data_IF_152835833979
#
_entry.id   IF_152835833979
#
_cell.length_a   1.000
_cell.length_b   1.000
_cell.length_c   1.000
_cell.angle_alpha   90.00
_cell.angle_beta   90.00
_cell.angle_gamma   90.00
#
_symmetry.space_group_name_H-M   'P 1'
#
loop_
_entity.id
_entity.type
_entity.pdbx_description
1 polymer ?
#
# COMPACT_ATOMS: atom_id res chain seq x y z
N UNK A 1 -18.86 15.68 -3.61
CA UNK A 1 -17.36 16.03 -3.49
C UNK A 1 -16.95 15.63 -2.36
N UNK A 2 -16.90 16.02 -1.30
CA UNK A 2 -16.46 15.87 0.51
C UNK A 2 -16.06 14.06 0.34
N UNK A 3 -17.15 13.42 -0.22
CA UNK A 3 -17.06 11.94 -0.25
C UNK A 3 -15.17 11.19 -0.56
N UNK A 4 -15.02 11.73 -2.14
CA UNK A 4 -13.98 11.83 -2.75
C UNK A 4 -12.33 12.10 -1.94
N UNK A 5 -12.67 13.48 -1.32
CA UNK A 5 -11.56 13.86 -0.63
C UNK A 5 -11.03 13.19 0.92
N UNK A 6 -11.92 12.73 1.78
CA UNK A 6 -12.21 11.70 3.35
C UNK A 6 -11.57 10.87 2.64
N UNK A 7 -11.91 9.68 1.49
CA UNK A 7 -11.21 8.83 1.34
C UNK A 7 -9.62 8.99 0.62
N UNK A 8 -9.45 9.98 -0.03
CA UNK A 8 -7.92 9.94 -0.17
C UNK A 8 -7.24 10.16 1.42
N UNK A 9 -7.63 11.25 2.27
CA UNK A 9 -7.11 10.80 3.51
C UNK A 9 -6.41 9.70 4.36
N UNK A 10 -7.53 9.50 4.27
CA UNK A 10 -7.46 7.74 4.84
C UNK A 10 -6.22 6.67 4.65
N UNK A 11 -6.02 6.26 3.41
CA UNK A 11 -5.31 5.80 2.76
C UNK A 11 -3.98 5.91 2.55
N UNK A 12 -3.65 6.87 2.64
CA UNK A 12 -2.10 7.66 3.10
C UNK A 12 -1.81 8.20 1.59
N UNK A 13 -2.14 8.49 0.61
CA UNK A 13 -1.93 8.80 -0.76
C UNK A 13 -2.72 10.51 -0.31
N UNK A 14 -1.64 11.41 -0.41
CA UNK A 14 -1.33 12.72 -0.56
C UNK A 14 -2.05 12.70 -2.08
N UNK A 15 -3.34 13.80 -2.47
CA UNK A 15 -4.13 13.44 -3.96
C UNK A 15 -2.69 13.37 -4.64
N UNK A 16 -2.48 12.76 -6.36
CA UNK A 16 -1.81 12.62 -6.65
C UNK A 16 -0.99 14.45 -7.67
N UNK A 17 -0.30 14.39 -7.05
CA UNK A 17 0.88 15.67 -6.87
C UNK A 17 0.66 16.81 -8.78
N UNK A 18 -0.24 16.80 -8.82
CA UNK A 18 0.15 17.62 -10.18
C UNK A 18 0.68 19.20 -10.18
N UNK A 19 1.96 19.13 -10.23
CA UNK A 19 2.35 20.39 -10.17
C UNK A 19 3.63 19.93 -11.39
N UNK A 20 3.15 20.41 -12.50
CA UNK A 20 4.42 20.39 -13.92
C UNK A 20 5.10 21.22 -13.77
N UNK A 21 6.18 21.39 -13.31
CA UNK A 21 7.27 21.99 -13.18
C UNK A 21 8.45 21.38 -13.78
N UNK A 22 8.63 22.55 -14.91
CA UNK A 22 10.59 21.77 -15.77
C UNK A 22 11.06 21.27 -15.15
N UNK A 23 11.16 20.86 -13.99
CA UNK A 23 12.48 20.20 -13.72
C UNK A 23 12.77 18.55 -14.09
N UNK A 24 14.04 18.55 -14.10
CA UNK A 24 14.17 16.63 -14.05
C UNK A 24 13.66 15.53 -12.82
N UNK A 25 13.44 16.20 -11.75
CA UNK A 25 12.41 15.30 -10.77
C UNK A 25 11.54 15.21 -10.84
N UNK A 26 10.60 15.92 -11.77
CA UNK A 26 9.23 15.80 -12.70
C UNK A 26 9.73 14.58 -13.46
N UNK A 27 10.18 14.30 -13.80
CA UNK A 27 10.57 13.83 -15.24
C UNK A 27 9.81 11.97 -14.93
N UNK A 28 9.33 11.58 -15.81
CA UNK A 28 9.00 10.14 -15.75
C UNK A 28 10.16 9.26 -15.35
N UNK A 29 11.50 9.21 -16.25
CA UNK A 29 12.78 8.79 -15.72
C UNK A 29 13.03 8.98 -14.58
N UNK A 30 13.41 9.72 -13.96
CA UNK A 30 13.54 9.67 -12.69
C UNK A 30 12.92 9.49 -11.64
N UNK A 31 11.83 9.62 -11.62
CA UNK A 31 10.94 9.08 -10.61
C UNK A 31 10.80 7.37 -10.61
N UNK A 32 10.58 6.72 -11.96
CA UNK A 32 10.49 5.51 -12.23
C UNK A 32 11.93 5.06 -11.82
N UNK A 33 13.41 5.92 -11.95
CA UNK A 33 14.79 5.59 -11.20
C UNK A 33 14.22 5.23 -10.14
N UNK A 34 13.39 6.10 -9.12
CA UNK A 34 13.21 6.20 -7.79
C UNK A 34 12.47 5.22 -7.44
N UNK A 35 11.21 4.77 -7.64
CA UNK A 35 10.27 3.53 -7.97
C UNK A 35 11.08 2.18 -8.29
N UNK A 36 11.89 2.14 -9.10
CA UNK A 36 12.63 0.91 -9.55
C UNK A 36 13.11 0.26 -7.85
N UNK A 37 13.55 1.28 -7.46
CA UNK A 37 13.96 0.37 -5.75
C UNK A 37 13.05 -0.47 -4.73
N UNK A 38 12.04 -0.16 -5.62
CA UNK A 38 10.79 -1.34 -4.77
C UNK A 38 11.20 -2.75 -5.06
N UNK A 39 11.63 -2.87 -6.24
CA UNK A 39 12.77 -3.86 -6.57
C UNK A 39 13.81 -4.68 -5.35
N UNK A 40 13.70 -4.04 -4.03
CA UNK A 40 14.73 -4.34 -3.22
C UNK A 40 13.51 -5.27 -2.38
N UNK A 41 11.82 -4.87 -2.45
CA UNK A 41 11.46 -6.23 -1.48
C UNK A 41 10.39 -6.21 -2.10
N UNK A 42 10.15 -6.13 -3.63
CA UNK A 42 9.01 -6.39 -4.53
C UNK A 42 9.57 -7.23 -5.26
N UNK A 43 9.30 -8.92 -5.80
CA UNK A 43 8.52 -9.58 -4.89
C UNK A 43 9.72 -10.32 -3.51
N UNK A 44 9.28 -10.36 -2.56
CA UNK A 44 9.84 -11.17 -1.26
C UNK A 44 8.94 -12.08 -0.70
N UNK A 45 9.36 -13.25 -1.05
CA UNK A 45 8.52 -14.70 -0.93
C UNK A 45 8.46 -14.49 0.71
N UNK A 46 9.69 -14.55 1.60
CA UNK A 46 9.66 -14.84 2.83
C UNK A 46 9.51 -13.48 3.29
N UNK A 47 8.95 -12.83 4.45
CA UNK A 47 9.43 -11.57 4.51
C UNK A 47 10.55 -11.48 6.10
N UNK A 48 11.09 -12.57 6.36
CA UNK A 48 12.32 -13.02 7.70
C UNK A 48 13.32 -12.29 5.90
N UNK A 49 13.19 -12.38 5.14
CA UNK A 49 14.58 -11.88 4.19
C UNK A 49 14.47 -10.55 4.14
N UNK A 50 13.90 -9.83 4.32
CA UNK A 50 13.86 -8.46 4.71
C UNK A 50 14.79 -8.02 5.53
N UNK A 51 15.09 -9.29 6.92
CA UNK A 51 16.23 -8.48 7.84
C UNK A 51 17.31 -8.34 7.10
N UNK A 52 17.45 -8.82 5.64
CA UNK A 52 19.11 -8.67 5.45
C UNK A 52 19.04 -7.46 4.32
N UNK A 53 18.03 -7.20 4.05
CA UNK A 53 17.55 -6.12 3.32
C UNK A 53 17.74 -4.90 4.31
N UNK A 54 17.69 -5.30 5.70
CA UNK A 54 16.90 -3.72 6.13
C UNK A 54 17.13 -4.45 7.53
N UNK A 55 18.77 -4.30 8.15
CA UNK A 55 19.22 -5.16 9.36
C UNK A 55 18.92 -4.07 10.69
N UNK A 56 18.84 -2.93 10.51
CA UNK A 56 18.01 -2.12 11.61
C UNK A 56 16.81 -2.46 11.70
N UNK A 57 15.88 -3.55 10.91
CA UNK A 57 14.71 -4.15 11.18
C UNK A 57 13.64 -2.94 10.03
N UNK A 58 12.22 -3.41 9.96
CA UNK A 58 11.07 -2.41 9.08
C UNK A 58 9.53 -2.75 9.56
N UNK A 59 9.11 -2.01 9.02
CA UNK A 59 7.35 -2.00 9.29
C UNK A 59 6.49 -1.90 7.98
N UNK A 60 5.90 -2.50 8.09
CA UNK A 60 4.86 -2.91 7.05
C UNK A 60 3.52 -2.51 7.39
N UNK A 61 2.91 -1.80 7.00
CA UNK A 61 0.99 -1.56 7.14
C UNK A 61 0.66 -2.01 5.75
N UNK A 62 -0.38 -2.81 5.71
CA UNK A 62 -1.40 -3.31 4.60
C UNK A 62 -2.69 -2.43 5.70
N UNK A 63 -3.85 -2.11 4.36
CA UNK A 63 -4.75 -1.44 4.44
C UNK A 63 -5.68 -2.22 3.61
N UNK A 64 -6.69 -2.69 3.34
CA UNK A 64 -7.63 -3.17 2.71
C UNK A 64 -9.07 -2.65 2.43
N UNK A 65 -9.53 -2.11 2.14
CA UNK A 65 -10.85 -1.40 1.66
C UNK A 65 -11.99 -1.92 0.70
N UNK A 66 -12.64 -2.37 1.34
CA UNK A 66 -14.45 -3.24 1.14
C UNK A 66 -15.16 -3.15 1.34
N UNK A 67 -16.12 -3.95 0.74
CA UNK A 67 -17.66 -4.32 0.73
C UNK A 67 -17.93 -2.44 0.65
N UNK A 68 -17.93 -1.84 -0.13
CA UNK A 68 -18.09 -0.47 -0.38
C UNK A 68 -19.07 0.05 -1.16
N UNK A 69 -20.34 0.34 -0.29
CA UNK A 69 -21.42 0.89 -0.81
C UNK A 69 -21.73 2.26 -0.59
N UNK A 70 -22.90 3.05 -1.07
CA UNK A 70 -22.75 4.74 -0.86
C UNK A 70 -23.14 4.91 0.65
N UNK A 71 -23.71 3.93 1.49
CA UNK A 71 -23.98 3.58 2.75
C UNK A 71 -22.69 3.82 4.02
N UNK A 72 -21.47 3.27 2.87
CA UNK A 72 -20.39 2.80 4.01
C UNK A 72 -19.53 1.87 3.42
N UNK A 73 -18.16 1.35 4.31
CA UNK A 73 -17.53 0.70 3.76
C UNK A 73 -16.56 -0.53 4.78
N UNK A 74 -15.72 -1.72 4.60
CA UNK A 74 -15.35 -1.39 5.77
C UNK A 74 -13.48 -1.50 5.62
N UNK A 75 -12.98 -1.08 6.65
CA UNK A 75 -11.65 -0.98 6.37
C UNK A 75 -10.84 -2.05 7.33
N UNK A 76 -10.17 -2.57 6.76
CA UNK A 76 -9.47 -3.58 7.77
C UNK A 76 -7.39 -2.85 7.64
N UNK A 77 -6.80 -3.13 8.53
CA UNK A 77 -5.69 -2.34 8.41
C UNK A 77 -4.86 -3.35 9.28
N UNK A 78 -3.82 -3.70 8.90
CA UNK A 78 -2.79 -4.55 9.70
C UNK A 78 -1.41 -4.10 9.86
N UNK A 79 -0.88 -3.56 10.64
CA UNK A 79 0.70 -3.10 10.83
C UNK A 79 1.62 -4.21 11.53
N UNK A 80 2.79 -4.27 10.46
CA UNK A 80 3.69 -5.64 11.22
C UNK A 80 5.11 -4.37 11.62
N UNK A 81 6.22 -5.44 12.57
CA UNK A 81 7.14 -5.02 12.69
C UNK A 81 8.33 -5.48 12.95
N UNK A 82 9.00 -6.00 11.81
CA UNK A 82 10.25 -6.86 11.81
C UNK A 82 11.20 -6.43 12.79
N UNK A 83 11.42 -7.22 13.76
CA UNK A 83 12.52 -6.78 15.03
C UNK A 83 13.54 -7.23 14.45
N UNK A 84 14.39 -6.29 14.59
CA UNK A 84 16.25 -6.75 14.61
C UNK A 84 17.35 -7.65 15.07
N UNK A 85 16.53 -7.39 16.56
CA UNK A 85 17.15 -8.03 17.25
C UNK A 85 16.85 -9.84 17.57
N UNK A 86 15.47 -9.79 17.97
CA UNK A 86 14.41 -11.28 17.55
C UNK A 86 14.26 -11.99 16.48
N UNK A 87 14.59 -11.19 15.27
CA UNK A 87 14.51 -11.50 13.69
C UNK A 87 12.65 -11.91 13.98
N UNK A 88 12.28 -11.78 14.68
CA UNK A 88 10.59 -11.23 14.40
C UNK A 88 9.67 -10.90 13.95
N UNK A 89 8.70 -11.15 13.05
CA UNK A 89 7.69 -10.24 12.61
C UNK A 89 6.48 -10.33 13.11
N UNK A 90 5.63 -9.83 14.13
CA UNK A 90 4.47 -9.74 14.94
C UNK A 90 3.87 -8.00 14.86
N UNK A 91 2.77 -7.63 14.71
CA UNK A 91 1.93 -6.11 14.92
C UNK A 91 0.57 -6.40 15.25
N UNK A 92 -0.06 -5.71 15.28
CA UNK A 92 -1.76 -5.43 14.90
C UNK A 92 -2.37 -5.24 14.10
N UNK A 93 -3.88 -5.78 14.08
CA UNK A 93 -4.83 -5.76 13.13
C UNK A 93 -6.28 -4.75 13.87
N UNK A 94 -7.13 -4.22 12.83
CA UNK A 94 -7.82 -3.75 12.85
C UNK A 94 -8.86 -3.54 11.88
N UNK A 95 -10.49 -3.58 12.10
CA UNK A 95 -10.92 -3.50 11.50
C UNK A 95 -12.00 -2.53 11.85
N UNK A 96 -12.34 -1.92 10.79
CA UNK A 96 -13.48 -0.63 11.07
C UNK A 96 -14.47 -0.98 10.32
N UNK A 97 -16.11 -0.27 10.68
CA UNK A 97 -16.89 -0.32 9.82
C UNK A 97 -17.10 1.30 9.15
N UNK A 98 -16.77 2.14 8.46
CA UNK A 98 -17.15 3.09 8.08
C UNK A 98 -18.39 3.20 7.77
N UNK A 99 -19.88 4.18 8.00
CA UNK A 99 -20.80 4.51 7.53
C UNK A 99 -20.64 5.99 7.33
N UNK A 100 -21.96 6.53 6.49
CA UNK A 100 -22.45 7.81 6.07
C UNK A 100 -23.70 8.19 6.45
N UNK A 101 -24.08 9.10 6.95
CA UNK A 101 -26.04 9.69 7.11
C UNK A 101 -26.57 9.94 5.74
N UNK A 102 -27.51 10.57 5.91
CA UNK A 102 -28.12 11.31 4.58
C UNK A 102 -27.54 12.81 4.37
N UNK A 103 -27.04 13.47 5.50
CA UNK A 103 -25.94 14.95 5.60
C UNK A 103 -24.28 14.26 4.71
N UNK A 104 -24.00 13.20 4.75
CA UNK A 104 -22.50 12.58 4.34
C UNK A 104 -22.15 12.67 5.49
N UNK A 105 -22.20 12.67 6.96
CA UNK A 105 -21.83 12.76 7.99
C UNK A 105 -21.08 11.10 8.16
N UNK A 106 -19.46 11.09 8.60
CA UNK A 106 -18.47 10.25 8.64
C UNK A 106 -18.63 9.87 10.00
N UNK A 107 -18.83 8.25 10.20
CA UNK A 107 -19.07 7.70 11.63
C UNK A 107 -18.11 6.82 11.48
N UNK A 108 -17.71 6.08 12.40
CA UNK A 108 -16.25 5.08 12.44
C UNK A 108 -16.86 4.06 13.70
N UNK A 109 -17.01 2.91 13.31
CA UNK A 109 -17.50 1.81 14.02
C UNK A 109 -15.72 0.84 14.55
N UNK A 110 -15.24 0.63 15.49
CA UNK A 110 -14.23 -0.62 16.02
C UNK A 110 -15.25 -1.52 15.63
N UNK A 111 -14.89 -3.05 14.68
CA UNK A 111 -15.27 -4.18 14.80
C UNK A 111 -14.42 -5.25 15.58
N UNK A 112 -13.27 -5.04 15.20
CA UNK A 112 -12.15 -5.65 15.74
C UNK A 112 -11.12 -5.05 15.93
N UNK A 113 -10.06 -5.38 16.95
CA UNK A 113 -8.99 -4.99 17.15
C UNK A 113 -8.09 -5.64 17.71
N UNK A 114 -6.84 -6.47 17.12
CA UNK A 114 -5.94 -7.54 18.21
C UNK A 114 -5.02 -7.81 17.42
N UNK A 115 -3.99 -8.55 18.00
CA UNK A 115 -2.38 -8.94 17.25
C UNK A 115 -2.37 -10.36 16.30
N UNK A 116 -1.09 -9.34 15.78
CA UNK A 116 -1.11 -10.74 14.76
C UNK A 116 0.57 -11.16 14.54
N UNK A 117 1.18 -12.14 14.49
CA UNK A 117 2.24 -12.60 14.19
C UNK A 117 2.15 -13.13 12.71
N UNK A 118 3.50 -12.84 11.65
CA UNK A 118 4.09 -13.80 10.74
C UNK A 118 4.45 -15.17 11.09
N UNK A 119 4.31 -16.15 10.37
CA UNK A 119 4.56 -17.31 10.15
C UNK A 119 3.91 -18.36 9.63
N UNK A 120 4.87 -19.07 8.89
CA UNK A 120 4.45 -20.15 8.40
C UNK A 120 4.26 -19.53 6.38
N UNK A 121 4.98 -18.41 6.41
CA UNK A 121 4.82 -17.90 5.53
C UNK A 121 3.43 -16.36 5.23
N UNK A 122 2.98 -16.66 6.23
CA UNK A 122 1.75 -15.62 6.48
C UNK A 122 1.06 -15.08 7.76
N UNK A 123 0.78 -13.85 7.66
CA UNK A 123 -0.21 -13.35 8.96
C UNK A 123 -0.90 -14.42 9.27
N UNK A 124 -1.08 -14.60 10.84
CA UNK A 124 -1.90 -15.26 11.76
C UNK A 124 -2.27 -14.62 12.75
N UNK A 125 -3.90 -14.41 13.01
CA UNK A 125 -4.04 -14.09 14.34
C UNK A 125 -3.44 -14.62 15.76
N UNK A 126 -2.95 -14.00 16.63
CA UNK A 126 -2.97 -14.89 18.01
C UNK A 126 -3.95 -14.95 18.89
N UNK A 127 -4.60 -14.53 18.24
CA UNK A 127 -6.36 -14.88 19.08
C UNK A 127 -6.82 -15.79 18.19
N UNK A 128 -6.90 -17.31 18.25
CA UNK A 128 -7.53 -18.41 18.00
C UNK A 128 -9.09 -18.38 18.15
N UNK A 129 -9.64 -17.65 18.80
CA UNK A 129 -10.87 -17.83 19.02
C UNK A 129 -11.59 -16.20 18.47
N UNK A 130 -11.03 -15.53 18.13
CA UNK A 130 -11.44 -14.17 17.37
C UNK A 130 -12.15 -14.89 15.83
N UNK A 131 -13.31 -14.09 15.53
CA UNK A 131 -14.08 -14.55 14.33
C UNK A 131 -13.96 -13.55 13.26
N UNK A 132 -12.95 -13.13 12.99
CA UNK A 132 -12.01 -12.40 11.73
C UNK A 132 -11.68 -13.09 11.08
N UNK A 133 -11.85 -12.62 9.51
CA UNK A 133 -10.62 -13.20 8.31
C UNK A 133 -9.81 -11.95 8.20
N UNK A 134 -8.87 -12.35 7.99
CA UNK A 134 -7.79 -11.54 7.12
C UNK A 134 -7.91 -11.32 6.26
N UNK A 135 -8.13 -10.24 5.19
CA UNK A 135 -8.47 -10.40 4.14
C UNK A 135 -7.05 -10.63 3.09
N UNK A 136 -5.92 -9.93 3.59
CA UNK A 136 -4.61 -10.30 2.68
C UNK A 136 -3.70 -11.10 4.01
N UNK A 137 -3.73 -12.52 4.00
CA UNK A 137 -3.09 -12.80 4.70
C UNK A 137 -1.72 -13.12 4.30
N UNK A 138 -1.84 -13.22 3.14
CA UNK A 138 -0.25 -12.77 2.23
C UNK A 138 -0.23 -11.81 1.75
N UNK A 139 0.72 -11.00 1.91
CA UNK A 139 0.88 -9.23 1.40
C UNK A 139 1.43 -9.27 -0.42
N UNK A 140 1.26 -8.22 -0.44
CA UNK A 140 1.26 -8.50 -2.19
C UNK A 140 2.81 -8.11 -2.34
N UNK A 141 3.64 -7.41 -1.45
CA UNK A 141 5.18 -8.07 -1.78
C UNK A 141 5.48 -8.94 -1.93
N UNK A 142 4.68 -10.10 -1.48
CA UNK A 142 5.49 -11.71 -1.43
C UNK A 142 4.71 -12.41 -2.82
N UNK A 143 3.89 -11.63 -3.74
CA UNK A 143 3.38 -12.30 -4.98
C UNK A 143 3.51 -11.00 -6.06
N UNK A 144 4.01 -10.18 -6.07
CA UNK A 144 4.45 -8.94 -7.16
C UNK A 144 5.54 -8.83 -7.51
N UNK A 145 5.60 -8.74 -8.93
CA UNK A 145 7.37 -8.09 -8.75
C UNK A 145 7.04 -6.77 -9.60
N UNK A 146 7.93 -5.62 -8.96
CA UNK A 146 8.15 -4.45 -9.33
C UNK A 146 9.53 -4.57 -9.78
N UNK A 147 9.81 -3.75 -10.68
CA UNK A 147 11.43 -3.33 -11.38
C UNK A 147 11.04 -2.65 -12.24
N UNK A 148 12.50 -1.93 -12.79
CA UNK A 148 12.62 -0.27 -13.65
C UNK A 148 11.69 -1.05 -15.28
N UNK A 149 12.00 -2.66 -15.59
CA UNK A 149 11.83 -3.23 -16.70
C UNK A 149 10.63 -3.08 -17.13
N UNK A 150 10.00 -3.49 -15.69
CA UNK A 150 8.29 -3.99 -15.71
C UNK A 150 7.85 -2.55 -15.63
N UNK A 151 8.07 -1.64 -14.71
CA UNK A 151 7.65 -0.31 -14.80
C UNK A 151 7.76 0.64 -16.25
N UNK A 152 8.53 0.57 -16.97
CA UNK A 152 9.06 1.25 -18.33
C UNK A 152 8.31 0.63 -19.12
N UNK A 153 7.12 -0.57 -19.48
CA UNK A 153 6.73 -0.93 -20.23
C UNK A 153 4.82 -0.51 -19.76
N UNK A 154 4.74 -0.28 -18.57
CA UNK A 154 3.19 0.26 -18.26
C UNK A 154 3.13 1.15 -18.93
N UNK A 155 1.71 1.40 -19.42
CA UNK A 155 0.96 2.86 -19.76
C UNK A 155 0.76 3.72 -18.67
N UNK A 156 1.95 4.66 -18.16
CA UNK A 156 1.52 5.58 -17.47
C UNK A 156 0.29 6.86 -17.96
N UNK A 157 -0.37 6.49 -16.68
CA UNK A 157 -1.80 7.51 -16.46
C UNK A 157 -1.30 9.40 -15.88
N UNK A 158 -0.40 9.18 -14.78
CA UNK A 158 0.14 10.57 -14.60
C UNK A 158 1.60 10.02 -13.66
N UNK A 159 2.31 11.22 -13.23
CA UNK A 159 2.96 11.17 -12.01
C UNK A 159 3.38 12.87 -11.70
N UNK A 160 3.99 12.87 -10.77
CA UNK A 160 3.83 14.67 -9.88
C UNK A 160 5.10 13.90 -8.93
N UNK A 161 6.01 15.49 -8.90
CA UNK A 161 6.73 15.82 -8.30
C UNK A 161 6.54 17.21 -7.05
N UNK A 162 6.29 17.26 -5.97
CA UNK A 162 6.38 18.68 -5.10
C UNK A 162 7.19 18.80 -4.56
N UNK A 163 7.81 20.23 -5.05
CA UNK A 163 8.30 20.96 -4.06
C UNK A 163 8.24 21.34 -2.82
N UNK A 164 7.12 21.68 -2.66
CA UNK A 164 6.23 21.74 -1.03
C UNK A 164 7.16 20.98 0.02
N UNK A 165 6.62 19.34 -0.39
CA UNK A 165 7.18 18.25 0.22
C UNK A 165 8.61 17.77 -0.16
N UNK A 166 8.57 17.96 -1.49
CA UNK A 166 9.84 16.87 -1.89
C UNK A 166 9.72 15.52 -2.00
N UNK A 167 8.20 15.03 -2.15
CA UNK A 167 7.81 13.69 -2.36
C UNK A 167 7.37 13.64 -3.82
N UNK A 168 7.12 12.55 -4.15
CA UNK A 168 6.71 12.03 -5.89
C UNK A 168 5.61 11.04 -5.90
N UNK A 169 5.26 10.81 -6.71
CA UNK A 169 4.57 9.64 -7.09
C UNK A 169 3.92 9.64 -8.85
N UNK A 170 3.85 8.03 -9.25
CA UNK A 170 3.30 7.91 -10.40
C UNK A 170 2.29 6.64 -10.75
N UNK A 171 1.60 6.87 -11.32
CA UNK A 171 0.60 5.95 -11.40
C UNK A 171 0.62 5.30 -12.84
N UNK A 172 -0.27 4.11 -13.28
CA UNK A 172 -0.35 3.22 -14.37
C UNK A 172 -1.22 3.06 -14.38
N UNK A 173 -2.02 2.37 -15.32
CA UNK A 173 -3.10 1.50 -15.87
C UNK A 173 -2.32 0.23 -16.74
N UNK A 174 -2.52 -0.89 -15.40
CA UNK A 174 -2.10 -2.31 -16.17
C UNK A 174 -3.38 -3.45 -15.63
N UNK A 175 -3.46 -4.34 -16.45
CA UNK A 175 -3.92 -5.46 -16.09
C UNK A 175 -2.67 -6.72 -15.62
N UNK A 176 -3.20 -7.27 -14.98
CA UNK A 176 -2.11 -8.41 -14.39
C UNK A 176 -2.63 -9.56 -13.71
N UNK A 177 -2.61 -10.84 -13.77
CA UNK A 177 -3.46 -11.66 -13.02
C UNK A 177 -3.06 -12.28 -11.95
N UNK A 178 -1.75 -11.97 -11.17
CA UNK A 178 -1.47 -11.73 -9.73
C UNK A 178 -2.39 -10.75 -8.56
N UNK A 179 -2.70 -9.18 -9.83
CA UNK A 179 -3.40 -8.48 -8.79
C UNK A 179 -4.54 -8.47 -8.98
N UNK A 180 -5.37 -9.13 -10.37
CA UNK A 180 -6.72 -9.02 -10.24
C UNK A 180 -6.94 -10.43 -9.41
N UNK A 181 -6.44 -11.31 -9.33
CA UNK A 181 -6.44 -12.30 -8.31
C UNK A 181 -6.18 -11.66 -7.02
N UNK A 182 -5.19 -11.08 -6.27
CA UNK A 182 -5.07 -10.32 -5.20
C UNK A 182 -6.14 -9.68 -4.98
N UNK A 183 -6.86 -8.78 -5.92
CA UNK A 183 -7.71 -7.74 -5.60
C UNK A 183 -9.29 -8.39 -5.56
N UNK A 184 -9.55 -9.53 -6.02
CA UNK A 184 -10.42 -10.63 -6.10
C UNK A 184 -11.34 -9.52 -7.07
N UNK A 185 -10.92 -9.73 -8.24
CA UNK A 185 -11.96 -9.30 -9.36
C UNK A 185 -11.59 -10.05 -10.02
N UNK A 186 -12.37 -10.24 -11.92
CA UNK A 186 -12.12 -10.33 -12.77
C UNK A 186 -10.85 -10.47 -13.48
N UNK A 187 -10.30 -11.78 -13.90
CA UNK A 187 -8.89 -11.81 -15.03
C UNK A 187 -9.27 -11.01 -16.15
N UNK A 188 -8.11 -10.08 -16.41
CA UNK A 188 -8.05 -9.31 -18.07
C UNK A 188 -8.67 -7.47 -17.30
N UNK A 189 -9.20 -7.52 -16.24
CA UNK A 189 -9.32 -6.65 -15.11
C UNK A 189 -8.61 -5.60 -15.17
N UNK A 190 -8.41 -4.50 -15.68
CA UNK A 190 -7.63 -3.20 -15.49
C UNK A 190 -7.57 -2.35 -14.25
N UNK A 191 -6.72 -2.48 -13.41
CA UNK A 191 -6.51 -1.82 -12.06
C UNK A 191 -5.74 -0.81 -12.17
N UNK A 192 -5.40 0.08 -11.23
CA UNK A 192 -4.86 1.53 -11.27
C UNK A 192 -3.92 1.23 -10.14
N UNK A 193 -2.44 1.40 -10.29
CA UNK A 193 -1.54 1.10 -9.32
C UNK A 193 -0.55 2.55 -8.93
N UNK A 194 -1.03 2.77 -7.98
CA UNK A 194 0.05 4.37 -7.72
C UNK A 194 1.17 3.84 -6.52
N UNK A 195 2.40 4.50 -7.35
CA UNK A 195 3.51 4.32 -6.49
C UNK A 195 3.84 5.80 -5.88
N UNK A 196 3.64 6.11 -4.31
CA UNK A 196 4.23 7.58 -3.99
C UNK A 196 5.75 6.81 -3.22
N UNK A 197 6.25 7.94 -2.87
CA UNK A 197 7.49 7.87 -2.77
C UNK A 197 7.78 9.50 -2.13
N UNK A 198 8.57 8.80 -0.82
CA UNK A 198 8.19 9.92 0.27
C UNK A 198 9.48 11.09 0.10
N UNK A 199 9.54 11.95 0.86
CA UNK A 199 10.70 12.97 0.84
C UNK A 199 11.87 12.32 0.68
N UNK A 200 12.24 11.70 1.87
CA UNK A 200 13.24 11.26 2.18
C UNK A 200 14.00 9.83 1.56
N UNK A 201 12.88 8.85 0.87
CA UNK A 201 13.34 8.12 0.11
C UNK A 201 13.57 8.60 -1.60
N UNK A 202 13.25 9.93 -1.88
CA UNK A 202 13.42 11.09 -3.13
C UNK A 202 15.09 11.58 -2.67
N UNK A 203 15.21 11.55 -1.60
CA UNK A 203 16.79 11.87 -1.43
C UNK A 203 17.49 10.87 -1.02
N UNK A 204 16.99 9.65 -1.09
CA UNK A 204 17.95 8.43 -1.01
C UNK A 204 18.39 8.33 0.92
N UNK A 205 17.59 9.10 1.95
CA UNK A 205 18.03 9.07 3.39
C UNK A 205 17.59 8.03 4.13
N UNK A 206 16.49 7.79 3.34
CA UNK A 206 15.48 6.41 4.21
C UNK A 206 14.67 5.41 2.56
N UNK A 207 14.39 4.41 3.49
CA UNK A 207 13.82 3.43 2.46
C UNK A 207 12.53 3.65 3.24
N UNK A 208 11.58 3.87 2.05
CA UNK A 208 9.63 4.42 2.30
C UNK A 208 9.07 4.71 1.20
N UNK A 209 8.33 3.60 0.83
CA UNK A 209 7.43 3.91 0.00
C UNK A 209 5.56 3.32 0.17
N UNK A 210 4.83 4.13 -0.56
CA UNK A 210 3.58 3.23 -0.67
C UNK A 210 2.98 3.06 -1.85
N UNK A 211 2.47 1.98 -1.80
CA UNK A 211 1.90 1.66 -3.44
C UNK A 211 0.27 1.00 -2.87
N UNK A 212 -0.46 1.77 -3.93
CA UNK A 212 -1.83 1.77 -4.08
C UNK A 212 -2.45 0.59 -5.19
N UNK A 213 -3.27 -0.17 -5.13
CA UNK A 213 -3.33 -1.12 -6.30
C UNK A 213 -4.97 -0.39 -6.29
N UNK A 214 -6.14 0.20 -7.13
CA UNK A 214 -7.52 0.59 -7.10
C UNK A 214 -8.33 -0.08 -8.08
N UNK A 215 -9.42 -0.70 -7.34
CA UNK A 215 -10.45 -1.12 -8.77
C UNK A 215 -11.72 0.35 -8.24
N UNK A 216 -11.81 1.07 -9.18
CA UNK A 216 -12.53 1.96 -8.61
C UNK A 216 -12.81 2.58 -6.97
N UNK A 217 -13.61 2.04 -6.21
CA UNK A 217 -13.82 2.12 -4.91
C UNK A 217 -12.89 1.17 -3.50
N UNK A 218 -12.22 0.08 -3.89
CA UNK A 218 -11.54 -1.17 -3.34
C UNK A 218 -10.50 -0.59 -3.74
N UNK A 219 -9.63 -0.56 -2.36
CA UNK A 219 -8.32 -0.42 -2.13
C UNK A 219 -7.67 -1.17 -1.78
N UNK A 220 -6.65 -1.48 -2.17
CA UNK A 220 -5.12 -2.34 -1.11
C UNK A 220 -4.19 -1.12 -1.11
N UNK A 221 -3.59 -1.20 0.02
CA UNK A 221 -2.49 -0.05 -0.16
C UNK A 221 -1.40 -1.11 0.49
N UNK A 222 -0.10 -0.82 0.56
CA UNK A 222 1.09 -1.46 0.96
C UNK A 222 2.20 -0.10 1.76
N UNK A 223 2.23 0.35 3.01
CA UNK A 223 3.20 1.31 3.03
C UNK A 223 4.23 0.06 3.86
N UNK A 224 5.23 0.41 3.39
CA UNK A 224 6.46 -0.33 3.57
C UNK A 224 7.71 0.78 3.84
N UNK A 225 8.54 0.42 5.31
CA UNK A 225 9.55 1.44 5.84
C UNK A 225 10.60 0.67 5.85
N UNK A 226 11.91 0.54 5.81
CA UNK A 226 12.71 -0.17 6.12
C UNK A 226 14.54 0.65 7.06
N UNK A 227 14.44 0.24 7.82
CA UNK A 227 15.65 0.93 8.55
C UNK A 227 17.09 0.11 8.57
#
# INVERSE_FOLDING_TARGET
MFKKIAMMMLVGGLGIMVLAGCSNKSSRKFIEGKAAALSKVYPTENLEDLFDKFPGGFQITSKDLYEYEESGYKLQSISLHGNSQTRQISGTISEKQVSFDQDEKRSENFVYTGEVVYQDGKIQLKDPTANIKIKSPTLLLQEFTINKDSLSKLKMGGKGYSYETGSADIDYTLSDPILNTYMGVEQDKELKMIIYIMHETVENKAYSYTLDIKDGHNYHTELIEGY
#
